data_IF_222932695489
#
_entry.id   IF_222932695489
#
_cell.length_a   1.000
_cell.length_b   1.000
_cell.length_c   1.000
_cell.angle_alpha   90.00
_cell.angle_beta   90.00
_cell.angle_gamma   90.00
#
_symmetry.space_group_name_H-M   'P 1'
#
loop_
_entity.id
_entity.type
_entity.pdbx_description
1 polymer ?
#
# COMPACT_ATOMS: atom_id res chain seq x y z
N UNK A 1 38.58 -25.50 1.24
CA UNK A 1 38.09 -24.90 0.84
C UNK A 1 38.07 -24.20 0.30
N UNK A 2 37.59 -24.37 0.47
CA UNK A 2 38.19 -23.50 0.83
C UNK A 2 37.54 -22.68 0.59
N UNK A 3 37.65 -23.41 0.94
CA UNK A 3 37.07 -22.55 0.53
C UNK A 3 35.86 -22.54 1.39
N UNK A 4 35.88 -23.62 1.80
CA UNK A 4 34.49 -23.86 2.04
C UNK A 4 34.03 -23.38 2.97
N UNK A 5 34.46 -22.53 3.92
CA UNK A 5 34.12 -21.11 5.02
C UNK A 5 33.95 -20.46 4.75
N UNK A 6 34.70 -20.36 3.72
CA UNK A 6 34.63 -18.67 3.35
C UNK A 6 33.41 -18.75 1.99
N UNK A 7 33.26 -19.74 1.29
CA UNK A 7 32.01 -20.02 0.53
C UNK A 7 30.99 -20.10 1.10
N UNK A 8 30.40 -20.81 2.17
CA UNK A 8 29.34 -20.55 3.05
C UNK A 8 29.17 -18.82 3.24
N UNK A 9 29.85 -18.65 3.96
CA UNK A 9 30.01 -17.10 4.05
C UNK A 9 29.03 -16.08 3.09
N UNK A 10 29.74 -16.36 2.08
CA UNK A 10 29.56 -16.09 0.82
C UNK A 10 27.80 -16.08 0.71
N UNK A 11 27.64 -17.15 0.55
CA UNK A 11 26.22 -17.64 0.71
C UNK A 11 25.41 -17.23 1.15
N UNK A 12 25.43 -17.39 2.42
CA UNK A 12 25.11 -16.10 3.56
C UNK A 12 24.84 -14.72 3.15
N UNK A 13 25.95 -14.03 2.71
CA UNK A 13 25.73 -13.15 2.51
C UNK A 13 24.84 -12.81 1.52
N UNK A 14 24.78 -13.81 -0.16
CA UNK A 14 24.18 -13.52 -0.97
C UNK A 14 22.34 -13.91 -0.61
N UNK A 15 22.24 -14.45 0.31
CA UNK A 15 20.89 -14.81 0.84
C UNK A 15 20.08 -13.59 1.54
N UNK A 16 21.38 -13.34 2.55
CA UNK A 16 20.87 -12.33 3.30
C UNK A 16 20.37 -10.79 2.29
N UNK A 17 21.07 -10.46 1.21
CA UNK A 17 21.05 -9.43 -0.02
C UNK A 17 20.17 -9.92 -0.11
N UNK A 18 19.76 -11.24 -0.68
CA UNK A 18 18.50 -11.37 -1.48
C UNK A 18 17.37 -11.21 -1.04
N UNK A 19 17.07 -11.59 0.15
CA UNK A 19 16.05 -11.24 1.23
C UNK A 19 15.87 -9.96 0.97
N UNK A 20 16.72 -9.22 1.41
CA UNK A 20 16.68 -7.34 1.62
C UNK A 20 16.03 -7.17 0.24
N UNK A 21 16.12 -7.68 -0.52
CA UNK A 21 15.60 -6.87 -1.86
C UNK A 21 14.08 -7.32 -1.87
N UNK A 22 13.95 -8.62 -2.14
CA UNK A 22 12.59 -9.01 -1.81
C UNK A 22 11.75 -8.45 -0.81
N UNK A 23 12.25 -7.70 0.27
CA UNK A 23 11.35 -7.52 0.89
C UNK A 23 11.11 -6.02 0.63
N UNK A 24 12.29 -5.32 0.08
CA UNK A 24 11.95 -3.95 -0.83
C UNK A 24 10.96 -4.12 -1.67
N UNK A 25 11.26 -4.77 -2.82
CA UNK A 25 10.31 -5.15 -3.80
C UNK A 25 9.02 -5.11 -3.22
N UNK A 26 8.57 -6.08 -2.33
CA UNK A 26 7.50 -6.15 -1.54
C UNK A 26 6.72 -5.06 -1.20
N UNK A 27 7.72 -4.40 -0.51
CA UNK A 27 7.07 -3.22 -0.18
C UNK A 27 6.34 -1.85 -0.71
N UNK A 28 7.53 -1.67 -1.89
CA UNK A 28 7.43 -0.72 -3.14
C UNK A 28 5.91 -1.66 -3.93
N UNK A 29 5.46 -2.70 -3.82
CA UNK A 29 4.43 -3.14 -4.24
C UNK A 29 3.49 -3.16 -3.48
N UNK A 30 3.51 -2.69 -2.70
CA UNK A 30 2.53 -2.71 -1.40
C UNK A 30 1.85 -1.12 -1.70
N UNK A 31 3.32 -0.44 -1.42
CA UNK A 31 2.68 1.36 -1.76
C UNK A 31 1.81 1.26 -3.12
N UNK A 32 2.36 0.54 -4.49
CA UNK A 32 1.65 1.18 -5.35
C UNK A 32 0.38 0.16 -5.45
N UNK A 33 -0.06 -1.17 -5.03
CA UNK A 33 -1.21 -1.48 -4.81
C UNK A 33 -1.84 -0.66 -3.80
N UNK A 34 -1.67 0.41 -2.87
CA UNK A 34 -2.24 1.33 -1.78
C UNK A 34 -2.47 2.24 -2.56
N UNK A 35 -1.94 2.81 -3.50
CA UNK A 35 -2.10 3.73 -4.20
C UNK A 35 -2.97 3.34 -5.49
N UNK A 36 -3.31 2.82 -5.91
CA UNK A 36 -4.21 2.42 -6.63
C UNK A 36 -5.31 2.49 -6.38
N UNK A 37 -5.90 1.70 -5.00
CA UNK A 37 -6.85 1.31 -4.50
C UNK A 37 -7.51 2.80 -3.98
N UNK A 38 -6.26 3.88 -3.03
CA UNK A 38 -7.24 4.88 -3.25
C UNK A 38 -7.11 5.36 -3.61
N UNK A 39 -6.89 5.46 -5.39
CA UNK A 39 -7.36 6.19 -6.38
C UNK A 39 -8.36 5.85 -7.15
N UNK A 40 -8.29 4.06 -7.31
CA UNK A 40 -10.02 3.79 -7.26
C UNK A 40 -10.93 4.33 -6.74
N UNK A 41 -10.74 4.46 -5.13
CA UNK A 41 -11.73 4.42 -4.17
C UNK A 41 -12.06 6.20 -4.64
N UNK A 42 -11.26 7.10 -4.84
CA UNK A 42 -11.81 8.35 -5.38
C UNK A 42 -12.57 8.32 -6.34
N UNK A 43 -12.30 7.53 -7.55
CA UNK A 43 -12.63 7.53 -8.85
C UNK A 43 -14.17 7.14 -8.54
N UNK A 44 -14.53 6.43 -7.80
CA UNK A 44 -15.95 6.15 -7.31
C UNK A 44 -16.65 6.48 -6.50
N UNK A 45 -15.72 7.64 -5.88
CA UNK A 45 -16.38 8.30 -4.86
C UNK A 45 -17.01 9.52 -5.79
N UNK A 46 -16.00 10.07 -6.90
CA UNK A 46 -16.43 11.33 -7.98
C UNK A 46 -17.74 11.20 -8.68
N UNK A 47 -17.45 9.65 -9.04
CA UNK A 47 -18.67 8.90 -9.87
C UNK A 47 -20.24 8.90 -9.25
N UNK A 48 -19.92 8.93 -7.94
CA UNK A 48 -21.33 8.61 -7.01
C UNK A 48 -21.87 9.94 -6.88
N UNK A 49 -20.95 10.95 -6.68
CA UNK A 49 -21.69 12.48 -6.60
C UNK A 49 -22.15 12.93 -8.14
N UNK A 50 -21.36 12.59 -9.12
CA UNK A 50 -21.70 12.65 -10.40
C UNK A 50 -22.99 11.97 -10.56
N UNK A 51 -23.53 11.01 -10.69
CA UNK A 51 -24.07 10.16 -10.94
C UNK A 51 -25.35 10.61 -10.25
N UNK A 52 -25.28 10.90 -8.98
CA UNK A 52 -26.50 11.74 -8.34
C UNK A 52 -27.07 12.67 -8.01
N UNK A 53 -26.31 13.64 -8.59
CA UNK A 53 -25.98 14.98 -8.53
C UNK A 53 -25.93 15.93 -7.04
N UNK A 54 -25.04 15.24 -5.94
CA UNK A 54 -24.92 15.89 -5.45
C UNK A 54 -24.62 17.11 -4.66
N UNK A 55 -25.07 17.35 -4.16
CA UNK A 55 -24.59 19.10 -4.06
C UNK A 55 -23.60 19.24 -2.99
N UNK A 56 -22.79 20.52 -2.51
CA UNK A 56 -21.57 20.34 -2.36
C UNK A 56 -21.54 20.19 -0.95
N UNK A 57 -22.80 20.25 -0.27
CA UNK A 57 -23.00 19.93 1.41
C UNK A 57 -22.85 18.80 1.42
N UNK A 58 -23.53 17.77 0.34
CA UNK A 58 -23.89 16.39 0.76
C UNK A 58 -22.50 15.53 0.00
N UNK A 59 -21.64 16.19 -0.56
CA UNK A 59 -20.54 15.80 -1.42
C UNK A 59 -19.24 15.66 -0.43
N UNK A 60 -19.31 16.86 0.72
CA UNK A 60 -18.74 17.51 1.65
C UNK A 60 -18.41 16.23 2.62
N UNK A 61 -19.60 16.26 2.96
CA UNK A 61 -20.46 14.69 4.17
C UNK A 61 -19.34 13.62 3.76
N UNK A 62 -19.82 13.46 2.40
CA UNK A 62 -19.55 11.94 1.87
C UNK A 62 -17.45 11.76 1.42
N UNK A 63 -17.63 12.68 1.85
CA UNK A 63 -15.83 12.58 1.85
C UNK A 63 -15.08 12.59 3.28
N UNK A 64 -16.10 13.22 4.23
CA UNK A 64 -15.53 12.93 5.47
C UNK A 64 -15.77 11.69 6.14
N UNK A 65 -16.93 11.02 5.94
CA UNK A 65 -17.15 9.56 6.21
C UNK A 65 -16.22 8.67 5.08
N UNK A 66 -15.74 8.89 3.97
CA UNK A 66 -14.66 7.96 3.80
C UNK A 66 -13.41 8.55 4.31
N UNK A 67 -13.10 9.73 4.61
CA UNK A 67 -12.24 9.87 5.25
C UNK A 67 -12.04 9.13 6.76
N UNK A 68 -13.09 9.05 7.67
CA UNK A 68 -12.98 8.32 8.87
C UNK A 68 -13.30 7.02 8.72
N UNK A 69 -13.68 6.62 7.68
CA UNK A 69 -13.57 4.83 7.03
C UNK A 69 -11.94 4.87 7.17
N UNK A 70 -11.30 5.73 6.50
CA UNK A 70 -9.90 5.38 6.19
C UNK A 70 -9.02 5.30 7.08
N UNK A 71 -9.24 6.25 8.18
CA UNK A 71 -8.27 6.34 9.45
C UNK A 71 -9.01 5.32 10.35
N UNK A 72 -10.13 4.85 10.54
CA UNK A 72 -10.29 3.89 11.09
C UNK A 72 -9.71 2.39 11.17
N UNK A 73 -9.85 2.57 9.86
CA UNK A 73 -9.02 0.55 9.04
C UNK A 73 -7.45 1.47 9.72
N UNK A 74 -7.03 2.12 9.16
CA UNK A 74 -5.28 2.27 9.82
C UNK A 74 -5.14 1.99 11.27
N UNK A 75 -6.19 2.26 12.21
CA UNK A 75 -5.89 2.18 13.78
C UNK A 75 -6.23 0.87 14.03
N UNK A 76 -7.27 -0.03 13.15
CA UNK A 76 -7.24 -1.72 13.30
C UNK A 76 -6.36 -2.36 12.92
N UNK A 77 -5.21 -1.67 12.07
CA UNK A 77 -4.18 -2.77 11.58
C UNK A 77 -2.58 -2.21 12.50
N UNK A 78 -2.80 -1.66 13.27
CA UNK A 78 -2.43 -1.58 14.70
C UNK A 78 -2.17 -2.78 15.63
#
# INVERSE_FOLDING_TARGET
MNTQIIGIDKANESDHDRVIVLLNTARLDERKNQAEVAAARLVRLASHIAQNGLNAIEAVELLRQEAEAIEHKAQELH
#
